data_IF_985839649637
#
_entry.id   IF_985839649637
#
_cell.length_a   1.000
_cell.length_b   1.000
_cell.length_c   1.000
_cell.angle_alpha   90.00
_cell.angle_beta   90.00
_cell.angle_gamma   90.00
#
_symmetry.space_group_name_H-M   'P 1'
#
loop_
_entity.id
_entity.type
_entity.pdbx_description
1 polymer ?
#
# COMPACT_ATOMS: atom_id res chain seq x y z
N UNK A 1 -7.00 7.67 1.91
CA UNK A 1 -6.28 6.51 2.78
C UNK A 1 -5.12 6.13 2.49
N UNK A 2 -4.75 6.11 4.27
CA UNK A 2 -2.43 6.08 4.82
C UNK A 2 -2.52 5.01 3.69
N UNK A 3 -1.34 5.88 2.78
CA UNK A 3 -0.12 4.10 2.33
C UNK A 3 0.41 3.39 2.78
N UNK A 4 0.66 2.52 2.17
CA UNK A 4 1.79 1.62 3.14
C UNK A 4 3.49 2.23 2.98
N UNK A 5 3.64 2.79 3.38
CA UNK A 5 5.21 2.89 3.80
C UNK A 5 6.47 1.98 3.92
N UNK A 6 7.85 2.22 2.84
CA UNK A 6 8.55 1.69 3.47
C UNK A 6 9.69 1.79 5.19
N UNK A 7 9.71 1.25 5.91
CA UNK A 7 10.45 1.39 7.00
C UNK A 7 11.67 2.61 6.81
N UNK A 8 11.99 3.49 7.55
CA UNK A 8 13.27 4.50 7.54
C UNK A 8 13.12 5.06 6.51
N UNK A 9 12.01 5.20 5.32
CA UNK A 9 12.02 6.21 4.44
C UNK A 9 11.65 7.33 4.49
N UNK A 10 11.22 7.34 5.91
CA UNK A 10 10.79 9.30 6.46
C UNK A 10 12.30 9.85 6.91
N UNK A 11 12.86 8.75 6.95
CA UNK A 11 14.53 9.02 7.78
C UNK A 11 15.58 9.32 6.86
N UNK A 12 15.78 8.49 5.14
CA UNK A 12 16.61 8.51 4.94
C UNK A 12 16.55 8.84 3.07
N UNK A 13 16.57 9.92 2.78
CA UNK A 13 16.16 10.17 1.56
C UNK A 13 16.68 8.54 0.29
N UNK A 14 17.78 8.23 0.21
CA UNK A 14 18.04 6.96 -0.30
C UNK A 14 17.03 5.58 -0.22
N UNK A 15 15.92 6.03 0.62
CA UNK A 15 14.97 5.10 0.97
C UNK A 15 13.73 5.34 0.12
N UNK A 16 13.51 5.43 -1.12
CA UNK A 16 11.90 5.36 -1.26
C UNK A 16 10.70 4.77 -0.75
N UNK A 17 9.71 5.68 -0.96
CA UNK A 17 8.44 5.50 0.08
C UNK A 17 7.73 4.11 -0.23
N UNK A 18 7.64 3.49 -1.13
CA UNK A 18 6.99 2.12 -2.19
C UNK A 18 7.52 1.33 -1.18
N UNK A 19 6.38 0.72 -0.33
CA UNK A 19 6.14 -0.34 0.56
C UNK A 19 7.15 -1.80 0.09
N UNK A 20 8.42 -2.39 1.18
CA UNK A 20 9.00 -3.37 0.86
C UNK A 20 8.84 -4.06 2.23
N UNK A 21 9.02 -5.54 2.31
CA UNK A 21 8.67 -6.57 2.98
C UNK A 21 10.07 -6.38 4.62
N UNK A 22 10.12 -6.12 5.19
CA UNK A 22 11.58 -6.01 6.18
C UNK A 22 11.41 -7.41 6.24
N UNK A 23 12.94 -7.41 6.15
CA UNK A 23 13.77 -8.72 6.60
C UNK A 23 14.59 -9.01 7.74
N UNK A 24 14.83 -7.96 8.45
CA UNK A 24 16.01 -8.18 9.58
C UNK A 24 15.48 -8.63 10.47
N UNK A 25 15.86 -9.43 11.38
CA UNK A 25 15.52 -10.45 12.51
C UNK A 25 15.11 -9.57 13.63
N UNK A 26 15.18 -8.02 13.99
CA UNK A 26 14.77 -7.22 15.17
C UNK A 26 13.91 -6.12 14.48
N UNK A 27 13.68 -6.02 12.93
CA UNK A 27 13.01 -5.06 12.68
C UNK A 27 11.59 -5.19 13.04
N UNK A 28 11.28 -4.13 13.76
CA UNK A 28 10.20 -3.55 14.51
C UNK A 28 8.74 -3.88 13.95
N UNK A 29 8.52 -3.38 12.54
CA UNK A 29 7.41 -3.74 11.63
C UNK A 29 7.72 -5.06 11.47
N UNK A 30 8.55 -5.98 11.42
CA UNK A 30 8.28 -7.01 10.76
C UNK A 30 7.89 -8.05 11.83
N UNK A 31 8.35 -7.60 13.15
CA UNK A 31 7.72 -7.99 14.63
C UNK A 31 6.15 -7.39 14.81
N UNK A 32 6.11 -6.57 14.29
CA UNK A 32 4.74 -5.76 14.53
C UNK A 32 4.36 -5.46 15.97
N UNK A 33 5.30 -4.56 16.31
CA UNK A 33 5.09 -3.78 17.61
C UNK A 33 4.33 -2.69 17.81
N UNK A 34 3.28 -2.33 18.65
CA UNK A 34 2.26 -0.87 18.71
C UNK A 34 2.92 0.04 18.27
N UNK A 35 2.28 0.82 17.51
CA UNK A 35 2.86 2.06 17.23
C UNK A 35 3.73 2.07 15.77
N UNK A 36 4.13 1.07 14.80
CA UNK A 36 4.64 0.89 14.45
C UNK A 36 4.26 0.78 12.76
N UNK A 37 4.79 1.07 11.46
CA UNK A 37 3.94 1.04 10.41
C UNK A 37 3.25 -0.45 10.64
N UNK A 38 2.24 -0.26 9.76
CA UNK A 38 1.43 -1.30 9.41
C UNK A 38 2.05 -2.30 8.26
N UNK A 39 2.28 -3.52 8.40
CA UNK A 39 2.16 -4.03 6.83
C UNK A 39 1.17 -4.75 6.39
N UNK A 40 1.38 -4.70 5.17
CA UNK A 40 0.10 -5.21 3.87
C UNK A 40 -0.64 -6.13 3.97
N UNK A 41 -1.57 -6.60 4.11
CA UNK A 41 -1.83 -8.15 3.97
C UNK A 41 -3.04 -8.43 3.19
N UNK A 42 -3.73 -9.11 2.75
CA UNK A 42 -5.01 -9.64 1.81
C UNK A 42 -6.04 -9.12 2.21
N UNK A 43 -6.30 -8.90 4.26
CA UNK A 43 -7.57 -8.59 4.84
C UNK A 43 -7.74 -6.86 4.46
N UNK A 44 -6.78 -6.27 4.43
CA UNK A 44 -7.10 -4.80 3.49
C UNK A 44 -7.49 -4.82 2.49
N UNK A 45 -7.83 -5.93 1.75
CA UNK A 45 -8.81 -6.02 0.36
C UNK A 45 -10.14 -5.31 0.50
N UNK A 46 -10.10 -4.45 -0.38
CA UNK A 46 -11.82 -4.26 -0.63
C UNK A 46 -12.32 -5.08 -1.44
N UNK A 47 -13.87 -4.77 -0.95
CA UNK A 47 -14.92 -6.13 -1.81
C UNK A 47 -14.79 -6.46 -2.95
N UNK A 48 -14.50 -7.54 -3.51
CA UNK A 48 -14.74 -8.04 -4.58
C UNK A 48 -15.32 -7.20 -5.59
N UNK A 49 -16.73 -6.97 -5.07
CA UNK A 49 -17.57 -6.29 -6.01
C UNK A 49 -17.60 -5.05 -6.31
N UNK A 50 -16.50 -4.25 -5.44
CA UNK A 50 -16.74 -2.47 -5.39
C UNK A 50 -15.37 -2.64 -5.59
N UNK A 51 -14.25 -3.56 -6.12
CA UNK A 51 -12.64 -2.98 -5.94
C UNK A 51 -12.83 -2.61 -7.55
N UNK A 52 -11.37 -1.33 -7.65
CA UNK A 52 -11.72 -0.68 -8.87
C UNK A 52 -12.23 0.14 -8.75
N UNK A 53 -13.60 0.11 -8.08
CA UNK A 53 -14.81 1.31 -8.51
C UNK A 53 -14.19 2.56 -8.14
N UNK A 54 -14.66 4.12 -9.48
CA UNK A 54 -14.73 5.09 -8.89
C UNK A 54 -15.30 5.35 -7.97
N UNK A 55 -15.29 6.84 -7.41
CA UNK A 55 -16.04 7.46 -6.72
C UNK A 55 -17.48 7.75 -6.66
N UNK A 56 -17.63 8.07 -8.20
CA UNK A 56 -18.48 8.23 -9.43
C UNK A 56 -19.65 6.96 -9.11
N UNK A 57 -18.91 5.59 -8.83
CA UNK A 57 -19.75 4.86 -8.99
C UNK A 57 -19.58 3.75 -9.79
N UNK A 58 -18.69 4.07 -10.91
CA UNK A 58 -18.38 3.91 -12.41
C UNK A 58 -16.99 3.55 -12.34
N UNK A 59 -16.77 1.77 -13.19
CA UNK A 59 -15.29 1.75 -13.25
C UNK A 59 -14.66 2.79 -14.54
N UNK A 60 -13.55 2.85 -14.37
CA UNK A 60 -12.78 3.56 -15.29
C UNK A 60 -12.16 2.72 -16.60
N UNK A 61 -12.58 3.01 -17.86
CA UNK A 61 -12.17 2.57 -18.70
C UNK A 61 -11.19 3.41 -19.67
N UNK A 62 -10.03 3.13 -20.25
CA UNK A 62 -9.24 3.57 -20.97
C UNK A 62 -9.06 3.59 -22.58
N UNK A 63 -10.03 4.56 -23.04
CA UNK A 63 -10.17 4.23 -24.53
C UNK A 63 -9.09 5.28 -24.90
N UNK A 64 -8.03 4.08 -25.99
CA UNK A 64 -6.99 5.48 -26.98
C UNK A 64 -7.64 5.42 -28.02
N UNK A 65 -8.35 5.00 -28.88
CA UNK A 65 -9.01 5.32 -29.92
C UNK A 65 -10.37 5.50 -29.84
N UNK A 66 -10.82 6.21 -30.68
CA UNK A 66 -12.60 5.96 -31.02
C UNK A 66 -13.25 5.36 -31.53
N UNK A 67 -12.41 4.50 -33.12
CA UNK A 67 -12.19 4.40 -34.10
C UNK A 67 -11.37 3.16 -34.13
#
# INVERSE_FOLDING_TARGET
TKQFMRHQSDRYGKLKRNWRKPKGIDNRVRRRFKGQFLMPNIGYGSNSKTKHMLPTGFRKVLVHKSR
#
